data_IF_856283243773
#
_entry.id   IF_856283243773
#
_cell.length_a   1.000
_cell.length_b   1.000
_cell.length_c   1.000
_cell.angle_alpha   90.00
_cell.angle_beta   90.00
_cell.angle_gamma   90.00
#
_symmetry.space_group_name_H-M   'P 1'
#
loop_
_entity.id
_entity.type
_entity.pdbx_description
1 polymer ?
#
# COMPACT_ATOMS: atom_id res chain seq x y z
N UNK A 1 16.86 -8.26 -6.10
CA UNK A 1 15.97 -7.16 -5.23
C UNK A 1 14.82 -6.39 -6.17
N UNK A 2 13.66 -6.42 -5.41
CA UNK A 2 12.90 -5.86 -5.78
C UNK A 2 12.24 -4.52 -5.29
N UNK A 3 13.11 -3.56 -4.58
CA UNK A 3 13.05 -2.18 -4.25
C UNK A 3 13.54 -2.20 -2.95
N UNK A 4 13.10 -1.22 -2.18
CA UNK A 4 13.96 -0.62 -0.99
C UNK A 4 12.84 0.23 -0.33
N UNK A 5 12.61 0.20 1.06
CA UNK A 5 12.02 0.47 1.70
C UNK A 5 12.57 1.52 3.40
N UNK A 6 12.21 2.66 2.92
CA UNK A 6 12.32 3.46 4.38
C UNK A 6 11.00 4.05 5.10
N UNK A 7 10.96 3.37 6.41
CA UNK A 7 10.14 3.90 6.63
C UNK A 7 10.14 4.27 8.82
N UNK A 8 9.08 5.25 9.21
CA UNK A 8 8.76 5.17 10.77
C UNK A 8 7.31 4.87 10.95
N UNK A 9 7.16 4.41 12.60
CA UNK A 9 6.28 3.90 13.24
C UNK A 9 6.24 4.69 14.61
N UNK A 10 4.87 5.63 14.34
CA UNK A 10 4.53 6.77 15.59
C UNK A 10 3.25 6.33 16.53
N UNK A 11 3.38 6.17 17.50
CA UNK A 11 2.02 6.15 18.10
C UNK A 11 1.52 7.75 18.59
N UNK A 12 0.63 7.93 18.26
CA UNK A 12 -0.09 9.63 17.82
C UNK A 12 -0.61 10.31 19.29
N UNK A 13 -1.03 8.86 20.14
CA UNK A 13 -1.20 9.99 21.11
C UNK A 13 0.15 10.16 22.26
N UNK A 14 1.03 9.60 22.10
CA UNK A 14 2.32 9.54 23.15
C UNK A 14 2.98 10.59 22.12
N UNK A 15 3.32 10.73 20.84
CA UNK A 15 4.16 10.81 19.97
C UNK A 15 4.98 9.99 19.76
N UNK A 16 5.62 8.79 20.16
CA UNK A 16 6.83 7.51 20.58
C UNK A 16 6.68 7.29 19.22
N UNK A 17 7.80 7.08 18.53
CA UNK A 17 8.25 6.26 17.29
C UNK A 17 8.48 5.00 18.16
N UNK A 18 7.78 3.91 17.81
CA UNK A 18 7.42 2.57 18.24
C UNK A 18 9.09 1.70 17.30
N UNK A 19 9.08 2.12 16.06
CA UNK A 19 10.62 1.68 15.08
C UNK A 19 10.45 2.24 13.83
N UNK A 20 11.43 2.24 13.32
CA UNK A 20 11.71 3.00 12.33
C UNK A 20 13.15 2.15 11.77
N UNK A 21 12.97 1.94 10.33
CA UNK A 21 14.05 1.69 9.35
C UNK A 21 14.12 1.66 7.69
N UNK A 22 15.12 1.14 7.33
CA UNK A 22 15.57 1.07 5.68
C UNK A 22 15.81 -0.47 5.65
N UNK A 23 15.34 -0.98 4.28
CA UNK A 23 15.49 -2.13 3.94
C UNK A 23 15.38 -2.64 2.65
N UNK A 24 16.19 -3.44 2.52
CA UNK A 24 15.87 -3.92 0.55
C UNK A 24 14.81 -4.73 1.05
N UNK A 25 13.48 -4.49 0.06
CA UNK A 25 12.97 -5.63 -0.50
C UNK A 25 13.14 -6.79 -0.99
N UNK A 26 13.12 -7.98 -1.45
CA UNK A 26 13.18 -9.07 -1.41
C UNK A 26 11.72 -10.01 -2.00
N UNK A 27 12.05 -10.16 -3.28
CA UNK A 27 10.95 -11.26 -3.97
C UNK A 27 10.06 -12.48 -2.95
N UNK A 28 11.05 -12.60 -2.10
CA UNK A 28 10.39 -13.39 -0.66
C UNK A 28 9.81 -12.95 0.21
N UNK A 29 9.53 -11.54 0.54
CA UNK A 29 9.54 -10.85 1.20
C UNK A 29 8.20 -10.44 1.20
N UNK A 30 7.88 -10.48 -0.10
CA UNK A 30 6.53 -9.91 -0.52
C UNK A 30 5.09 -11.65 -0.21
N UNK A 31 3.95 -11.23 0.31
CA UNK A 31 2.82 -11.71 -0.01
C UNK A 31 1.99 -11.36 -0.29
N UNK A 32 1.50 -11.89 -1.54
CA UNK A 32 0.49 -11.77 -2.19
C UNK A 32 -0.99 -12.41 -2.00
N UNK A 33 -2.29 -12.31 -1.75
CA UNK A 33 -3.59 -12.72 -1.18
C UNK A 33 -4.81 -11.87 -2.40
N UNK A 34 -5.23 -12.58 -2.89
CA UNK A 34 -6.53 -12.51 -3.77
C UNK A 34 -7.78 -11.79 -2.39
N UNK A 35 -7.85 -10.82 -3.14
CA UNK A 35 -8.94 -10.11 -2.32
C UNK A 35 -10.51 -9.71 -3.30
N UNK A 36 -11.82 -9.48 -2.61
CA UNK A 36 -12.74 -8.73 -3.33
C UNK A 36 -13.24 -7.70 -3.09
N UNK A 37 -13.83 -6.79 -3.87
CA UNK A 37 -13.90 -5.67 -3.60
C UNK A 37 -15.20 -5.73 -3.04
N UNK A 38 -15.51 -4.86 -1.77
CA UNK A 38 -16.80 -5.14 -1.26
C UNK A 38 -18.24 -4.63 -1.77
N UNK A 39 -18.09 -3.29 -2.61
CA UNK A 39 -18.59 -2.28 -3.04
C UNK A 39 -19.28 -3.56 -4.62
N UNK A 40 -18.58 -4.09 -5.02
CA UNK A 40 -19.02 -4.51 -6.57
C UNK A 40 -18.87 -5.59 -6.62
N UNK A 41 -17.70 -6.69 -5.84
CA UNK A 41 -17.43 -7.76 -6.24
C UNK A 41 -15.93 -8.26 -6.89
N UNK A 42 -15.41 -7.10 -7.27
CA UNK A 42 -14.71 -7.26 -8.14
C UNK A 42 -13.68 -7.93 -7.62
N UNK A 43 -12.53 -9.16 -8.24
CA UNK A 43 -11.27 -9.55 -7.94
C UNK A 43 -10.25 -8.79 -7.61
N UNK A 44 -9.63 -8.73 -6.56
CA UNK A 44 -8.28 -7.90 -6.50
C UNK A 44 -6.96 -9.13 -5.47
N UNK A 45 -5.80 -7.72 -5.46
CA UNK A 45 -4.65 -8.65 -5.18
C UNK A 45 -4.60 -7.44 -3.81
N UNK A 46 -4.15 -7.61 -3.28
CA UNK A 46 -2.89 -7.62 -1.82
C UNK A 46 -2.09 -7.93 -1.80
N UNK A 47 -0.99 -6.89 -1.93
CA UNK A 47 0.55 -7.23 -1.66
C UNK A 47 1.14 -6.72 -0.99
N UNK A 48 1.63 -7.47 -0.09
CA UNK A 48 1.99 -7.15 1.78
C UNK A 48 3.63 -7.28 1.90
N UNK A 49 4.08 -6.09 2.11
CA UNK A 49 5.69 -6.35 2.88
C UNK A 49 5.53 -5.51 4.36
N UNK A 50 6.15 -6.77 4.97
CA UNK A 50 6.47 -6.60 6.55
C UNK A 50 7.33 -5.41 7.16
N UNK A 51 7.07 -4.82 7.80
CA UNK A 51 8.36 -3.58 8.08
C UNK A 51 8.91 -4.44 9.36
N UNK A 52 8.38 -3.68 10.52
CA UNK A 52 9.20 -4.07 12.11
C UNK A 52 7.98 -4.05 12.98
N UNK A 53 8.57 -4.27 13.99
CA UNK A 53 7.53 -3.91 15.40
C UNK A 53 6.28 -4.33 15.34
N UNK A 54 6.35 -5.67 14.25
CA UNK A 54 5.17 -6.09 14.07
C UNK A 54 3.75 -5.52 12.94
N UNK A 55 4.41 -4.53 12.40
CA UNK A 55 3.47 -3.49 11.79
C UNK A 55 3.89 -4.20 9.82
N UNK A 56 3.16 -3.95 9.16
CA UNK A 56 2.67 -4.04 7.65
C UNK A 56 2.77 -3.30 7.02
N UNK A 57 2.67 -3.06 5.46
CA UNK A 57 2.51 -2.09 4.49
C UNK A 57 1.77 -2.51 3.11
N UNK A 58 0.63 -2.33 2.85
CA UNK A 58 0.18 -3.05 1.67
C UNK A 58 -0.47 -2.46 0.75
N UNK A 59 -0.12 -2.71 -0.85
CA UNK A 59 -0.94 -2.42 -1.69
C UNK A 59 -2.29 -3.47 -2.05
N UNK A 60 -3.18 -2.39 -2.03
CA UNK A 60 -4.87 -3.19 -2.64
C UNK A 60 -4.77 -2.50 -4.38
N UNK A 61 -5.08 -3.50 -4.94
CA UNK A 61 -5.36 -3.39 -6.45
C UNK A 61 -6.39 -3.91 -6.63
N UNK A 62 -7.26 -3.81 -7.97
CA UNK A 62 -8.22 -4.04 -8.58
C UNK A 62 -7.75 -4.01 -10.51
N UNK A 63 -7.79 -5.34 -10.28
CA UNK A 63 -7.09 -5.11 -12.19
C UNK A 63 -7.97 -4.77 -13.09
N UNK A 64 -8.12 -3.80 -14.07
CA UNK A 64 -8.90 -3.12 -15.58
C UNK A 64 -8.58 -3.59 -16.24
N UNK A 65 -9.82 -3.66 -17.00
CA UNK A 65 -9.52 -4.42 -18.77
C UNK A 65 -8.87 -3.12 -19.52
N UNK A 66 -8.85 -2.36 -19.13
CA UNK A 66 -8.29 -0.88 -19.99
C UNK A 66 -7.02 -0.12 -18.83
N UNK A 67 -5.83 0.47 -19.69
CA UNK A 67 -4.72 1.05 -18.84
C UNK A 67 -5.32 2.17 -17.74
N UNK A 68 -6.37 2.84 -19.35
CA UNK A 68 -7.52 4.54 -18.56
C UNK A 68 -8.55 4.14 -17.87
N UNK A 69 -9.05 2.95 -17.67
CA UNK A 69 -9.80 2.47 -16.42
C UNK A 69 -9.30 2.89 -15.14
N UNK A 70 -8.02 2.49 -14.78
CA UNK A 70 -7.25 2.59 -13.21
C UNK A 70 -7.22 4.10 -12.92
N UNK A 71 -8.34 4.77 -12.19
CA UNK A 71 -8.69 6.33 -11.61
C UNK A 71 -7.83 6.05 -10.30
N UNK A 72 -7.21 5.05 -9.54
CA UNK A 72 -7.03 5.09 -8.20
C UNK A 72 -7.02 3.62 -7.86
N UNK A 73 -5.90 3.72 -6.61
CA UNK A 73 -5.52 2.36 -5.96
C UNK A 73 -5.57 2.65 -4.12
N UNK A 74 -5.26 1.48 -3.34
CA UNK A 74 -5.55 2.02 -2.06
C UNK A 74 -3.78 1.43 -1.46
N UNK A 75 -3.25 2.14 -0.24
CA UNK A 75 -2.09 1.40 0.34
C UNK A 75 -3.06 1.23 1.83
N UNK A 76 -2.68 0.35 2.14
CA UNK A 76 -2.97 0.05 3.96
C UNK A 76 -1.66 -0.19 4.80
N UNK A 77 -1.64 0.28 6.08
CA UNK A 77 -0.56 -0.28 6.83
C UNK A 77 -1.67 -1.31 8.13
N UNK A 78 -0.83 -2.49 8.57
CA UNK A 78 -1.66 -3.17 9.61
C UNK A 78 -0.91 -3.22 10.44
N UNK A 79 -1.33 -3.88 12.02
CA UNK A 79 -0.70 -4.43 12.79
C UNK A 79 -1.80 -5.48 13.67
N UNK A 80 -1.10 -7.05 12.50
CA UNK A 80 -1.88 -8.28 12.87
C UNK A 80 -2.02 -8.93 14.49
N UNK A 81 -3.30 -8.89 14.59
CA UNK A 81 -3.50 -9.08 15.57
C UNK A 81 -4.08 -7.89 16.66
N UNK A 82 -4.58 -6.93 15.98
CA UNK A 82 -5.23 -5.63 16.28
C UNK A 82 -6.23 -5.80 15.55
N UNK A 83 -7.20 -5.31 16.06
CA UNK A 83 -8.49 -4.90 15.53
C UNK A 83 -8.65 -3.58 15.01
N UNK A 84 -7.83 -3.48 14.21
CA UNK A 84 -8.00 -1.83 12.98
C UNK A 84 -8.08 -1.79 11.89
N UNK A 85 -8.28 -0.59 11.81
CA UNK A 85 -8.46 -0.51 9.55
C UNK A 85 -7.70 0.70 9.22
N UNK A 86 -7.24 0.61 7.93
CA UNK A 86 -6.21 1.48 7.21
C UNK A 86 -6.84 1.59 5.80
N UNK A 87 -7.53 2.52 4.96
CA UNK A 87 -7.48 2.59 3.70
C UNK A 87 -6.85 3.79 3.41
N UNK A 88 -5.58 4.00 2.50
CA UNK A 88 -5.14 5.46 2.33
C UNK A 88 -5.03 5.67 0.82
N UNK A 89 -6.41 6.02 -0.31
CA UNK A 89 -6.87 6.09 -1.37
C UNK A 89 -5.71 7.23 -2.34
N UNK A 90 -5.26 6.80 -3.41
CA UNK A 90 -4.42 7.52 -4.46
C UNK A 90 -5.16 7.84 -5.38
N UNK A 91 -5.67 8.76 -6.24
CA UNK A 91 -6.03 9.24 -7.33
C UNK A 91 -5.34 9.15 -8.16
N UNK A 92 -5.12 8.57 -9.22
CA UNK A 92 -4.38 8.88 -10.66
C UNK A 92 -4.64 10.12 -11.32
N UNK A 93 -3.32 10.66 -11.48
CA UNK A 93 -3.15 12.12 -11.78
C UNK A 93 -2.11 12.43 -13.34
N UNK A 94 -2.59 11.52 -14.19
CA UNK A 94 -1.96 11.25 -15.13
C UNK A 94 -1.10 9.95 -15.93
N UNK A 95 -0.37 9.83 -16.41
CA UNK A 95 -0.08 8.67 -16.97
C UNK A 95 0.72 7.29 -15.67
N UNK A 96 1.99 8.16 -14.58
CA UNK A 96 2.54 7.60 -13.90
C UNK A 96 2.92 8.34 -12.46
N UNK A 97 1.54 9.53 -11.99
CA UNK A 97 1.57 9.95 -10.74
C UNK A 97 0.14 9.77 -10.15
N UNK A 98 0.32 10.11 -9.00
CA UNK A 98 -1.12 9.95 -8.22
C UNK A 98 -0.92 10.50 -6.96
N UNK A 99 -2.02 11.26 -6.15
CA UNK A 99 -1.73 11.73 -5.33
C UNK A 99 -3.02 11.40 -4.45
N UNK A 100 -2.16 11.32 -3.22
CA UNK A 100 -3.27 10.53 -1.56
C UNK A 100 -4.31 11.88 -1.77
N UNK A 101 -5.68 11.09 -1.41
CA UNK A 101 -6.65 11.97 -0.71
C UNK A 101 -7.05 12.63 0.06
N UNK A 102 -6.78 11.94 0.98
CA UNK A 102 -6.71 12.36 2.54
C UNK A 102 -5.94 13.57 3.13
N UNK A 103 -4.50 13.37 2.63
CA UNK A 103 -3.35 14.30 3.41
C UNK A 103 -2.22 14.03 2.23
N UNK A 104 -1.43 14.99 2.24
CA UNK A 104 -0.25 15.37 1.42
C UNK A 104 0.22 13.84 1.12
N UNK A 105 0.97 13.32 0.34
CA UNK A 105 1.59 12.41 -0.36
C UNK A 105 1.31 11.91 -1.90
N UNK A 106 2.47 11.85 -2.73
CA UNK A 106 2.68 11.69 -3.91
C UNK A 106 3.47 10.41 -4.08
N UNK A 107 2.87 9.62 -4.93
CA UNK A 107 3.51 8.22 -5.91
C UNK A 107 3.37 8.59 -7.04
N UNK A 108 4.80 8.13 -7.83
CA UNK A 108 4.93 7.66 -9.06
C UNK A 108 4.60 6.08 -8.93
N UNK A 109 4.00 5.71 -10.22
CA UNK A 109 3.51 4.25 -10.32
C UNK A 109 3.53 3.70 -11.97
N UNK A 110 3.90 2.33 -12.11
CA UNK A 110 4.12 1.39 -13.25
C UNK A 110 3.08 1.04 -13.44
N UNK A 111 2.22 0.49 -14.22
CA UNK A 111 1.27 -0.55 -14.97
C UNK A 111 1.94 -1.33 -15.56
N UNK A 112 1.54 -2.64 -16.01
CA UNK A 112 1.85 -4.01 -16.43
C UNK A 112 0.13 -4.36 -16.96
N UNK A 113 0.37 -5.14 -18.24
CA UNK A 113 -0.48 -6.02 -18.13
C UNK A 113 -0.25 -7.42 -17.64
N UNK A 114 -1.17 -7.93 -17.55
CA UNK A 114 -1.03 -9.12 -17.11
C UNK A 114 -2.81 -10.15 -17.46
N UNK A 115 -2.76 -11.20 -17.16
CA UNK A 115 -4.18 -12.10 -18.07
C UNK A 115 -5.44 -11.56 -16.75
N UNK A 116 -4.74 -11.08 -15.65
CA UNK A 116 -6.16 -10.72 -14.69
C UNK A 116 -6.66 -8.84 -15.01
N UNK A 117 -5.92 -8.27 -15.70
CA UNK A 117 -6.18 -6.97 -15.94
C UNK A 117 -4.75 -6.13 -16.12
N UNK A 118 -5.21 -4.73 -16.04
CA UNK A 118 -4.01 -4.21 -15.87
C UNK A 118 -3.55 -3.81 -14.26
N UNK A 119 -2.25 -4.09 -13.77
CA UNK A 119 -1.97 -4.11 -12.74
C UNK A 119 -1.14 -3.40 -12.28
N UNK A 120 -0.92 -2.82 -11.22
CA UNK A 120 0.22 -1.93 -10.46
C UNK A 120 1.61 -2.96 -10.76
N UNK A 121 2.56 -2.43 -11.15
CA UNK A 121 4.34 -3.01 -10.88
C UNK A 121 5.47 -2.07 -10.53
N UNK A 122 5.16 -0.81 -10.52
CA UNK A 122 5.98 -0.13 -9.75
C UNK A 122 4.98 1.05 -8.83
N UNK A 123 6.18 1.12 -7.51
CA UNK A 123 5.89 2.30 -6.95
C UNK A 123 7.32 3.00 -6.39
N UNK A 124 7.32 4.38 -6.76
CA UNK A 124 7.92 5.23 -5.82
C UNK A 124 7.52 6.57 -4.98
N UNK A 125 7.86 6.55 -4.24
CA UNK A 125 7.07 7.42 -3.20
C UNK A 125 8.03 8.57 -2.84
N UNK A 126 7.51 9.49 -4.12
CA UNK A 126 8.05 10.73 -4.51
C UNK A 126 7.96 11.95 -3.33
N UNK A 127 6.85 11.89 -2.41
CA UNK A 127 6.90 12.42 -1.06
C UNK A 127 7.19 11.35 -0.04
N UNK A 128 7.11 12.08 1.18
CA UNK A 128 6.97 11.36 2.81
C UNK A 128 5.47 10.74 2.03
N UNK A 129 5.02 9.72 2.92
CA UNK A 129 3.53 9.57 2.63
C UNK A 129 3.39 8.76 4.26
N UNK A 130 2.37 9.62 4.93
CA UNK A 130 1.68 8.38 6.15
C UNK A 130 0.52 7.81 5.90
N UNK A 131 0.22 6.79 6.11
CA UNK A 131 -0.72 5.81 6.43
C UNK A 131 -1.03 6.04 7.44
N UNK A 132 -2.53 5.88 7.78
CA UNK A 132 -3.17 5.57 8.91
C UNK A 132 -4.06 4.78 9.64
N UNK A 133 -3.31 4.71 10.62
CA UNK A 133 -4.15 3.22 11.29
C UNK A 133 -4.90 3.52 12.31
N UNK A 134 -6.07 3.21 12.30
CA UNK A 134 -7.17 3.72 13.29
C UNK A 134 -8.04 2.79 13.94
N UNK A 135 -8.75 2.75 14.61
CA UNK A 135 -9.55 1.46 15.37
C UNK A 135 -10.45 1.35 14.43
N UNK A 136 -11.03 -0.06 13.95
CA UNK A 136 -11.45 -0.82 13.72
C UNK A 136 -12.95 -0.56 14.03
N UNK A 137 -13.39 -0.03 15.26
CA UNK A 137 -15.19 0.05 15.65
C UNK A 137 -14.92 1.83 15.53
N UNK A 138 -14.20 2.70 15.21
CA UNK A 138 -14.15 4.16 15.81
C UNK A 138 -15.36 4.63 14.46
N UNK A 139 -16.03 5.16 15.09
CA UNK A 139 -17.88 5.29 14.40
C UNK A 139 -17.22 6.50 13.60
N UNK A 140 -16.03 7.38 13.86
CA UNK A 140 -16.36 8.67 13.51
C UNK A 140 -16.16 9.09 12.11
N UNK A 141 -16.50 9.64 11.53
CA UNK A 141 -16.57 10.45 10.05
C UNK A 141 -15.15 10.42 9.60
N UNK A 142 -13.86 11.22 10.54
CA UNK A 142 -12.76 11.18 10.57
C UNK A 142 -11.64 10.89 11.67
N UNK A 143 -11.63 9.39 11.91
CA UNK A 143 -11.55 8.87 12.92
C UNK A 143 -9.67 9.35 13.35
N UNK A 144 -8.86 10.07 14.75
CA UNK A 144 -7.81 9.91 14.97
C UNK A 144 -7.31 9.07 14.73
N UNK A 145 -5.78 8.65 14.14
CA UNK A 145 -4.79 7.80 14.14
C UNK A 145 -4.34 7.15 15.21
N UNK A 146 -4.23 6.00 15.59
CA UNK A 146 -3.95 5.42 16.44
C UNK A 146 -2.32 5.03 16.54
N UNK A 147 -1.90 5.01 15.27
CA UNK A 147 -0.56 5.20 14.80
C UNK A 147 -0.66 5.84 13.41
N UNK A 148 0.95 6.07 13.07
CA UNK A 148 0.92 6.43 11.59
C UNK A 148 2.27 5.90 11.40
N UNK A 149 2.15 5.31 10.04
CA UNK A 149 3.51 4.15 9.41
C UNK A 149 3.51 5.56 8.05
N UNK A 150 5.31 6.31 8.37
CA UNK A 150 5.15 6.72 7.82
C UNK A 150 6.27 6.28 6.91
N UNK A 151 5.88 6.37 5.20
CA UNK A 151 7.19 5.66 3.99
C UNK A 151 7.80 6.94 3.77
N UNK A 152 9.06 7.10 3.85
CA UNK A 152 9.89 8.30 3.26
C UNK A 152 9.83 8.05 1.81
N UNK A 153 10.43 9.32 1.68
CA UNK A 153 10.74 9.78 -0.63
C UNK A 153 11.75 9.21 -0.36
N UNK A 154 11.43 8.76 -1.67
CA UNK A 154 12.67 7.64 -2.07
C UNK A 154 12.51 6.47 -2.13
N UNK A 155 11.53 5.66 -1.29
CA UNK A 155 11.06 4.32 -1.34
C UNK A 155 10.54 4.33 -2.65
N UNK A 156 10.76 2.73 -2.93
CA UNK A 156 11.03 1.64 -4.54
C UNK A 156 10.48 0.76 -4.45
N UNK A 157 9.43 0.26 -5.02
CA UNK A 157 8.91 -1.28 -4.95
C UNK A 157 8.69 -1.41 -6.28
N UNK A 158 9.25 -2.38 -6.73
CA UNK A 158 8.67 -3.00 -7.95
C UNK A 158 8.12 -4.65 -7.62
N UNK A 159 6.62 -4.11 -7.52
CA UNK A 159 5.70 -5.25 -6.85
C UNK A 159 5.55 -6.18 -7.77
N UNK A 160 5.55 -7.72 -7.35
CA UNK A 160 5.86 -9.35 -7.93
C UNK A 160 4.10 -8.78 -8.02
N UNK A 161 3.79 -10.26 -9.32
CA UNK A 161 2.62 -10.58 -9.66
C UNK A 161 2.04 -12.08 -9.78
N UNK A 162 0.91 -12.73 -9.32
CA UNK A 162 0.50 -13.94 -9.43
C UNK A 162 0.34 -14.15 -10.55
N UNK A 163 1.18 -14.99 -11.10
CA UNK A 163 0.82 -15.79 -12.19
C UNK A 163 0.93 -17.77 -11.66
N UNK A 164 -0.47 -18.35 -12.20
CA UNK A 164 -0.45 -19.39 -11.76
C UNK A 164 -0.46 -20.02 -10.21
N UNK A 165 -0.49 -19.13 -9.18
CA UNK A 165 -0.49 -19.18 -7.85
C UNK A 165 1.15 -18.98 -7.68
N UNK A 166 1.71 -18.77 -8.02
CA UNK A 166 3.14 -18.65 -8.19
C UNK A 166 3.37 -16.77 -7.99
N UNK A 167 4.26 -16.31 -6.94
CA UNK A 167 5.16 -14.69 -6.76
C UNK A 167 6.10 -15.28 -7.77
N UNK A 168 6.20 -14.07 -8.89
CA UNK A 168 6.93 -13.71 -9.73
C UNK A 168 7.25 -12.12 -9.74
N UNK A 169 8.67 -12.32 -10.15
CA UNK A 169 9.23 -10.77 -10.41
C UNK A 169 7.98 -10.21 -11.71
N UNK A 170 7.92 -8.51 -11.78
CA UNK A 170 7.01 -8.27 -13.13
C UNK A 170 7.89 -7.90 -13.91
#
# INVERSE_FOLDING_TARGET
MIGKIKWEIQEVKSGKTLGAGEREVRLKDVRISKITSEGDGSPGFRKEIPLGEGFKVALLEFPTQSKDGITGFGLSADRPGVEDYSLEWFTVEGADHALKLQEPGELSFGLTKTPSGWEQSATEFVSDVSLRIVKANDTDPDPAPVWRVKIFNGSVVDWPRLVNGKVVPN
#
